data_IF_034718194449
#
_entry.id   IF_034718194449
#
_cell.length_a   1.000
_cell.length_b   1.000
_cell.length_c   1.000
_cell.angle_alpha   90.00
_cell.angle_beta   90.00
_cell.angle_gamma   90.00
#
_symmetry.space_group_name_H-M   'P 1'
#
loop_
_entity.id
_entity.type
_entity.pdbx_description
1 polymer ?
#
# COMPACT_ATOMS: atom_id res chain seq x y z
N UNK A 1 23.79 38.82 -45.72
CA UNK A 1 22.96 38.92 -44.66
C UNK A 1 22.83 38.46 -43.40
N UNK A 2 23.62 37.95 -42.26
CA UNK A 2 24.88 38.93 -41.93
C UNK A 2 24.20 39.75 -41.09
N UNK A 3 23.91 39.67 -39.45
CA UNK A 3 24.95 39.65 -38.63
C UNK A 3 24.58 39.18 -37.14
N UNK A 4 26.05 38.41 -36.35
CA UNK A 4 26.12 38.37 -34.98
C UNK A 4 25.28 37.64 -34.10
N UNK A 5 25.58 37.01 -33.30
CA UNK A 5 26.94 36.60 -32.66
C UNK A 5 26.83 36.77 -30.70
N UNK A 6 27.60 36.48 -30.03
CA UNK A 6 27.77 36.76 -28.59
C UNK A 6 26.98 36.42 -27.89
N UNK A 7 27.30 35.94 -26.47
CA UNK A 7 28.47 35.65 -25.54
C UNK A 7 28.41 34.79 -24.93
N UNK A 8 29.54 33.95 -24.23
CA UNK A 8 30.30 33.72 -22.75
C UNK A 8 29.35 32.59 -22.11
N UNK A 9 29.60 31.95 -21.85
CA UNK A 9 30.53 31.24 -20.45
C UNK A 9 30.99 31.47 -19.19
N UNK A 10 30.50 30.87 -18.67
CA UNK A 10 31.43 30.56 -17.33
C UNK A 10 31.39 29.02 -16.89
N UNK A 11 33.00 29.21 -16.64
CA UNK A 11 33.41 27.72 -15.82
C UNK A 11 33.51 28.15 -14.68
N UNK A 12 33.21 27.39 -13.07
CA UNK A 12 33.95 27.46 -12.33
C UNK A 12 34.00 25.77 -11.81
N UNK A 13 34.41 24.81 -11.59
CA UNK A 13 35.95 25.03 -10.77
C UNK A 13 35.76 24.51 -9.42
N UNK A 14 35.46 23.97 -8.92
CA UNK A 14 35.81 23.84 -7.23
C UNK A 14 36.74 22.51 -7.05
N UNK A 15 37.77 21.93 -7.10
CA UNK A 15 38.41 20.43 -6.84
C UNK A 15 39.17 21.21 -5.24
N UNK A 16 40.10 20.74 -4.43
CA UNK A 16 40.01 20.21 -2.91
C UNK A 16 39.27 19.86 -1.81
N UNK A 17 39.73 18.84 -0.87
CA UNK A 17 40.90 18.16 -1.29
C UNK A 17 40.68 17.07 -0.08
N UNK A 18 41.79 16.13 -0.28
CA UNK A 18 41.84 15.05 0.88
C UNK A 18 41.71 15.47 2.56
N UNK A 19 41.33 14.20 2.92
CA UNK A 19 42.08 13.93 4.54
C UNK A 19 42.25 12.52 4.81
N UNK A 20 42.52 11.48 4.82
CA UNK A 20 42.53 10.09 5.51
C UNK A 20 42.48 10.04 6.93
N UNK A 21 41.51 9.25 7.53
CA UNK A 21 41.84 8.68 9.05
C UNK A 21 41.35 7.53 8.98
N UNK A 22 42.55 5.88 9.05
CA UNK A 22 42.47 4.92 9.11
C UNK A 22 42.17 5.12 10.81
N UNK A 23 41.64 4.18 11.33
CA UNK A 23 41.43 4.05 13.02
C UNK A 23 41.07 2.60 13.40
N UNK A 24 42.10 1.44 12.83
CA UNK A 24 41.89 -0.03 13.41
C UNK A 24 41.65 -0.09 15.08
N UNK A 25 40.06 -0.28 15.16
CA UNK A 25 40.10 -1.04 16.79
C UNK A 25 39.61 -2.42 16.76
N UNK A 26 40.70 -3.17 16.65
CA UNK A 26 40.33 -5.09 16.75
C UNK A 26 40.12 -4.95 18.20
N UNK A 27 39.12 -5.91 19.05
CA UNK A 27 39.24 -6.91 20.24
C UNK A 27 38.04 -7.22 19.97
N UNK A 28 39.21 -8.52 20.01
CA UNK A 28 38.60 -10.20 20.22
C UNK A 28 38.34 -10.14 21.72
N UNK A 29 37.17 -10.45 22.26
CA UNK A 29 37.55 -11.47 23.32
C UNK A 29 36.39 -12.46 23.70
N UNK A 30 35.56 -13.16 23.49
CA UNK A 30 35.32 -14.60 24.32
C UNK A 30 33.47 -14.49 24.81
N UNK A 31 32.87 -15.22 24.80
CA UNK A 31 32.29 -16.28 25.76
C UNK A 31 30.72 -15.48 26.03
N UNK A 32 29.97 -16.49 25.33
CA UNK A 32 29.36 -17.69 26.32
C UNK A 32 27.70 -18.09 25.64
N UNK A 33 28.13 -19.31 25.34
CA UNK A 33 27.00 -20.69 25.11
C UNK A 33 26.47 -20.40 26.01
N UNK A 34 25.42 -19.96 26.43
CA UNK A 34 24.25 -20.64 27.20
C UNK A 34 22.93 -19.71 26.80
N UNK A 35 21.83 -20.10 26.24
CA UNK A 35 20.32 -20.51 27.16
C UNK A 35 19.52 -21.03 25.78
N UNK A 36 20.06 -22.17 25.63
CA UNK A 36 18.75 -23.29 25.23
C UNK A 36 17.93 -23.70 26.04
N UNK A 37 16.29 -22.75 26.29
CA UNK A 37 15.05 -23.28 26.56
C UNK A 37 14.03 -22.38 26.91
N UNK A 38 12.56 -22.48 25.93
CA UNK A 38 11.33 -22.32 26.82
C UNK A 38 11.13 -21.10 26.79
N UNK A 39 10.09 -20.27 25.72
CA UNK A 39 8.74 -20.51 26.69
C UNK A 39 8.03 -19.83 25.41
N UNK A 40 7.34 -21.37 24.61
CA UNK A 40 6.42 -21.28 24.34
C UNK A 40 5.47 -21.13 24.82
N UNK A 41 4.99 -19.92 24.72
CA UNK A 41 3.46 -19.47 25.65
C UNK A 41 2.46 -18.45 24.30
N UNK A 42 2.67 -19.25 23.13
CA UNK A 42 1.46 -19.17 22.40
C UNK A 42 0.05 -19.29 23.18
N UNK A 43 -0.65 -18.56 24.30
CA UNK A 43 -1.73 -18.61 24.37
C UNK A 43 -2.76 -17.41 24.34
N UNK A 44 -3.41 -17.16 22.50
CA UNK A 44 -4.67 -16.47 22.68
C UNK A 44 -4.78 -15.33 23.60
N UNK A 45 -3.89 -14.40 23.93
CA UNK A 45 -3.94 -13.00 24.38
C UNK A 45 -5.21 -12.30 23.29
N UNK A 46 -6.50 -13.04 23.09
CA UNK A 46 -7.69 -12.28 22.65
C UNK A 46 -7.94 -10.84 23.03
N UNK A 47 -7.64 -9.80 23.28
CA UNK A 47 -7.85 -8.76 23.75
C UNK A 47 -9.43 -8.09 22.56
N UNK A 48 -10.29 -8.06 23.36
CA UNK A 48 -11.85 -7.15 23.03
C UNK A 48 -11.45 -5.88 22.78
N UNK A 49 -11.06 -5.44 21.55
CA UNK A 49 -10.87 -3.99 21.28
C UNK A 49 -12.46 -3.34 20.83
N UNK A 50 -13.33 -2.65 21.52
CA UNK A 50 -15.00 -1.72 21.23
C UNK A 50 -14.26 -0.46 20.37
N UNK A 51 -14.72 -0.66 19.20
CA UNK A 51 -14.77 0.12 17.92
C UNK A 51 -16.05 0.70 17.79
N UNK A 52 -16.49 2.12 18.20
CA UNK A 52 -17.70 2.98 17.91
C UNK A 52 -19.37 1.96 18.68
N UNK A 53 -19.05 1.12 19.48
CA UNK A 53 -19.99 0.11 20.02
C UNK A 53 -19.81 -1.04 19.55
N UNK A 54 -19.33 -1.41 17.98
CA UNK A 54 -19.15 -2.83 17.80
C UNK A 54 -17.86 -3.47 18.35
N UNK A 55 -18.24 -5.20 18.70
CA UNK A 55 -17.22 -5.59 19.52
C UNK A 55 -16.42 -6.21 17.92
N UNK A 56 -15.17 -5.50 17.48
CA UNK A 56 -14.25 -5.56 16.71
C UNK A 56 -13.36 -6.82 17.68
N UNK A 57 -13.41 -8.09 17.06
CA UNK A 57 -12.72 -9.41 17.25
C UNK A 57 -11.16 -8.60 17.15
N UNK A 58 -10.26 -8.42 17.69
CA UNK A 58 -8.84 -7.97 17.42
C UNK A 58 -8.57 -9.50 17.02
N UNK A 59 -8.24 -10.00 15.56
CA UNK A 59 -8.02 -11.07 15.20
C UNK A 59 -6.10 -10.76 15.01
N UNK A 60 -5.71 -11.43 16.64
CA UNK A 60 -4.46 -11.50 16.92
C UNK A 60 -3.56 -12.67 15.76
N UNK A 61 -4.09 -12.56 14.47
CA UNK A 61 -3.72 -13.92 13.64
C UNK A 61 -2.79 -13.05 12.72
N UNK A 62 -1.14 -13.68 12.75
CA UNK A 62 -0.07 -12.92 11.85
C UNK A 62 -0.81 -12.94 10.09
N UNK A 63 -0.65 -12.10 9.41
CA UNK A 63 -0.72 -12.39 8.02
C UNK A 63 0.53 -13.12 7.60
N UNK A 64 0.28 -13.86 6.80
CA UNK A 64 2.11 -14.15 6.05
C UNK A 64 2.42 -13.02 5.08
N UNK A 65 3.39 -12.38 4.98
CA UNK A 65 4.29 -11.93 3.42
C UNK A 65 4.03 -12.83 2.78
N UNK A 66 3.57 -12.12 1.69
CA UNK A 66 3.27 -12.48 0.20
C UNK A 66 4.50 -12.62 -0.71
N UNK A 67 4.91 -12.73 -1.99
CA UNK A 67 5.79 -12.89 -2.86
C UNK A 67 6.53 -11.58 -2.76
N UNK A 68 5.82 -10.08 -3.38
CA UNK A 68 6.43 -8.85 -3.53
C UNK A 68 7.18 -8.31 -2.03
N UNK A 69 6.42 -8.82 -0.91
CA UNK A 69 7.63 -8.36 0.41
C UNK A 69 8.58 -9.30 0.84
N UNK A 70 8.90 -10.23 -0.18
CA UNK A 70 9.95 -11.65 0.30
C UNK A 70 11.08 -10.78 0.82
N UNK A 71 11.72 -10.77 2.17
CA UNK A 71 12.97 -10.14 2.21
C UNK A 71 13.09 -8.69 2.48
N UNK A 72 11.72 -8.03 2.17
CA UNK A 72 11.75 -6.64 2.10
C UNK A 72 10.34 -6.23 2.96
N UNK A 73 10.16 -4.84 3.22
CA UNK A 73 9.27 -4.24 3.18
C UNK A 73 8.48 -3.29 2.08
N UNK A 74 7.42 -2.61 2.69
CA UNK A 74 6.69 -1.47 1.68
C UNK A 74 7.72 -0.55 2.56
N UNK A 75 7.60 0.21 3.22
CA UNK A 75 8.62 0.78 3.93
C UNK A 75 10.27 1.15 3.15
N UNK A 76 10.56 0.23 3.45
CA UNK A 76 12.20 -0.01 2.67
C UNK A 76 11.95 0.12 1.20
N UNK A 77 10.83 -0.26 0.41
CA UNK A 77 10.93 0.22 -1.05
C UNK A 77 10.52 1.23 -1.24
N UNK A 78 9.33 1.98 -0.59
CA UNK A 78 9.53 2.98 -1.05
C UNK A 78 10.23 4.11 -0.38
N UNK A 79 11.44 3.93 0.38
CA UNK A 79 12.64 4.54 0.69
C UNK A 79 13.60 4.13 -0.16
N UNK A 80 13.63 3.27 -0.72
CA UNK A 80 14.72 3.14 -2.05
C UNK A 80 14.32 3.74 -3.27
N UNK A 81 13.29 4.34 -3.38
CA UNK A 81 12.81 5.24 -4.34
C UNK A 81 13.23 7.06 -4.47
N UNK A 82 13.88 7.49 -5.29
CA UNK A 82 14.61 8.90 -5.32
C UNK A 82 13.25 10.14 -4.79
N UNK A 83 12.20 9.66 -5.63
CA UNK A 83 10.98 10.86 -6.02
C UNK A 83 10.33 11.22 -4.21
N UNK A 84 9.83 12.66 -4.81
CA UNK A 84 9.32 13.14 -3.45
C UNK A 84 7.92 12.29 -2.85
N UNK A 85 7.60 12.29 -4.44
CA UNK A 85 6.17 11.72 -4.08
C UNK A 85 6.05 10.29 -4.30
N UNK A 86 5.60 9.25 -3.44
CA UNK A 86 5.51 7.70 -3.25
C UNK A 86 4.35 7.03 -2.56
N UNK A 87 3.40 6.60 -3.34
CA UNK A 87 2.23 6.20 -2.60
C UNK A 87 2.74 4.43 -3.02
N UNK A 88 2.89 3.80 -1.21
CA UNK A 88 2.74 2.46 -0.84
C UNK A 88 1.81 1.72 -0.69
N UNK A 89 1.02 1.06 -1.19
CA UNK A 89 -0.14 0.10 -1.78
C UNK A 89 -0.14 -1.15 -0.76
N UNK A 90 -0.54 -0.91 0.49
CA UNK A 90 -0.23 -2.67 1.41
C UNK A 90 -1.79 -3.18 1.07
N UNK A 91 -2.01 -4.33 0.56
CA UNK A 91 -3.31 -4.75 0.47
C UNK A 91 -3.25 -6.22 0.99
N UNK A 92 -4.26 -6.62 2.40
CA UNK A 92 -4.13 -8.01 3.39
C UNK A 92 -5.68 -8.49 2.84
N UNK A 93 -5.45 -9.62 2.53
CA UNK A 93 -6.99 -10.58 2.33
C UNK A 93 -6.47 -11.45 3.42
N UNK A 94 -7.92 -11.58 4.24
CA UNK A 94 -8.50 -11.99 5.52
C UNK A 94 -9.31 -13.23 4.76
N UNK A 95 -10.12 -12.93 3.33
CA UNK A 95 -11.20 -13.51 2.75
C UNK A 95 -10.16 -15.20 2.30
N UNK A 96 -11.41 -16.34 2.36
CA UNK A 96 -10.96 -17.26 2.02
C UNK A 96 -10.76 -17.40 0.49
N UNK A 97 -10.89 -16.55 -0.58
CA UNK A 97 -11.12 -16.33 -1.40
C UNK A 97 -9.70 -15.73 -1.92
N UNK A 98 -9.16 -16.06 -3.35
CA UNK A 98 -8.05 -16.04 -3.63
C UNK A 98 -8.22 -14.13 -4.64
N UNK A 99 -7.38 -12.96 -4.43
CA UNK A 99 -7.65 -11.64 -4.96
C UNK A 99 -6.56 -11.59 -6.13
N UNK A 100 -7.65 -11.59 -7.17
CA UNK A 100 -6.90 -12.03 -8.88
C UNK A 100 -6.79 -11.49 -9.53
N UNK A 101 -6.45 -11.36 -10.58
CA UNK A 101 -6.47 -11.02 -11.96
C UNK A 101 -6.08 -8.81 -11.71
N UNK A 102 -4.87 -8.63 -10.95
CA UNK A 102 -4.59 -7.32 -10.29
C UNK A 102 -4.91 -6.76 -11.90
N UNK A 103 -5.91 -5.35 -11.73
CA UNK A 103 -5.77 -4.25 -12.80
C UNK A 103 -5.51 -2.89 -12.25
N UNK A 104 -4.81 -2.12 -13.06
CA UNK A 104 -4.10 -0.61 -12.43
C UNK A 104 -4.31 -0.13 -13.90
N UNK A 105 -4.95 1.29 -13.65
CA UNK A 105 -5.15 2.18 -14.68
C UNK A 105 -4.31 3.78 -13.82
N UNK A 106 -3.44 3.99 -14.72
CA UNK A 106 -2.28 5.19 -14.27
C UNK A 106 -3.24 6.35 -14.41
N UNK A 107 -3.53 7.75 -13.86
CA UNK A 107 -3.79 8.57 -14.28
C UNK A 107 -2.34 9.50 -14.37
N UNK A 108 -1.56 9.56 -13.26
CA UNK A 108 -0.32 10.44 -13.48
C UNK A 108 0.54 9.32 -12.45
N UNK A 109 2.17 9.73 -12.73
CA UNK A 109 2.78 9.31 -12.44
C UNK A 109 3.28 7.65 -13.61
N UNK A 110 4.19 6.78 -12.95
CA UNK A 110 4.43 5.59 -13.02
C UNK A 110 4.17 4.65 -11.34
N UNK A 111 4.26 3.16 -12.25
CA UNK A 111 4.44 2.00 -11.42
C UNK A 111 5.55 1.11 -11.43
N UNK A 112 6.64 1.25 -9.85
CA UNK A 112 7.96 0.65 -9.91
C UNK A 112 7.15 -0.87 -9.60
N UNK A 113 6.67 -1.14 -8.57
CA UNK A 113 6.15 -2.28 -8.01
C UNK A 113 4.97 -2.70 -8.90
N UNK A 114 4.78 -3.38 -9.93
CA UNK A 114 3.18 -3.97 -10.03
C UNK A 114 2.47 -4.33 -9.00
N UNK A 115 0.98 -4.02 -8.98
CA UNK A 115 -0.13 -5.00 -8.08
C UNK A 115 0.40 -7.05 -8.49
N UNK A 116 0.40 -7.81 -7.72
CA UNK A 116 0.04 -8.94 -7.89
C UNK A 116 -1.05 -9.72 -7.14
N UNK A 117 -1.48 -10.89 -7.45
CA UNK A 117 -2.51 -12.05 -6.75
C UNK A 117 -2.23 -11.61 -5.33
N UNK A 118 -3.30 -11.84 -4.29
CA UNK A 118 -3.31 -11.99 -3.00
C UNK A 118 -3.49 -13.03 -2.80
N UNK A 119 -2.83 -14.17 -2.23
CA UNK A 119 -3.80 -15.26 -1.60
C UNK A 119 -4.35 -15.57 -0.13
N UNK A 120 -5.20 -16.04 -0.23
CA UNK A 120 -5.94 -16.14 1.20
C UNK A 120 -5.00 -16.16 2.62
N UNK A 121 -5.21 -15.05 3.57
CA UNK A 121 -4.01 -15.25 4.94
C UNK A 121 -2.77 -14.47 4.36
N UNK A 122 -2.90 -13.71 3.12
CA UNK A 122 -1.17 -13.39 2.88
C UNK A 122 -1.59 -11.56 2.83
N UNK A 123 -0.62 -10.60 2.95
CA UNK A 123 -0.65 -9.39 2.12
C UNK A 123 0.80 -9.46 1.37
N UNK A 124 0.26 -8.39 0.24
CA UNK A 124 1.05 -7.95 -0.66
C UNK A 124 1.07 -6.23 -1.21
N UNK A 125 2.00 -5.64 -1.87
CA UNK A 125 2.51 -4.40 -1.98
C UNK A 125 2.53 -4.48 -3.57
N UNK A 126 2.08 -2.84 -3.53
CA UNK A 126 2.28 -1.99 -4.94
C UNK A 126 3.16 -0.79 -4.69
N UNK A 127 4.24 -0.34 -5.56
CA UNK A 127 4.41 0.88 -4.96
C UNK A 127 4.09 1.95 -6.37
N UNK A 128 3.79 3.08 -6.04
CA UNK A 128 3.34 3.96 -7.70
C UNK A 128 4.13 5.30 -7.12
N UNK A 129 4.87 6.19 -7.76
CA UNK A 129 5.61 7.24 -7.89
C UNK A 129 4.82 8.47 -8.84
N UNK A 130 5.59 9.70 -8.79
CA UNK A 130 5.48 11.04 -9.62
C UNK A 130 6.46 10.29 -10.56
N UNK A 131 6.10 11.42 -11.93
CA UNK A 131 7.46 11.54 -12.85
C UNK A 131 8.25 11.97 -11.99
N UNK A 132 10.18 11.70 -12.98
CA UNK A 132 11.03 12.53 -12.71
C UNK A 132 10.71 14.24 -13.18
N UNK A 133 11.60 14.91 -12.27
CA UNK A 133 11.65 16.59 -12.78
C UNK A 133 10.51 17.62 -12.59
N UNK A 134 8.92 16.13 -12.71
CA UNK A 134 8.11 17.42 -12.70
C UNK A 134 7.46 17.75 -11.09
N UNK A 135 6.56 18.69 -11.41
CA UNK A 135 5.91 18.85 -10.24
C UNK A 135 4.21 18.14 -9.78
N UNK A 136 4.03 16.71 -10.64
CA UNK A 136 2.60 15.84 -10.12
C UNK A 136 3.02 15.26 -9.30
N UNK A 137 1.84 14.36 -9.11
CA UNK A 137 1.74 13.54 -7.87
C UNK A 137 1.47 12.01 -8.34
N UNK A 138 1.07 11.28 -7.68
CA UNK A 138 1.00 9.59 -8.42
C UNK A 138 -0.53 9.42 -7.99
N UNK A 139 -1.24 9.45 -8.99
CA UNK A 139 -2.67 9.02 -8.84
C UNK A 139 -3.23 7.67 -9.54
N UNK A 140 -4.15 7.16 -9.49
CA UNK A 140 -4.73 5.71 -10.49
C UNK A 140 -5.99 5.12 -9.79
N UNK A 141 -6.08 4.12 -10.47
CA UNK A 141 -6.90 2.93 -9.60
C UNK A 141 -6.30 1.67 -9.92
N UNK A 142 -6.35 0.45 -8.92
CA UNK A 142 -5.79 -0.54 -8.93
C UNK A 142 -7.07 -1.68 -8.21
N UNK A 143 -7.09 -2.65 -9.26
CA UNK A 143 -8.64 -3.35 -8.49
C UNK A 143 -7.80 -5.36 -8.58
N UNK A 144 -8.70 -5.44 -7.69
CA UNK A 144 -8.54 -6.67 -7.90
C UNK A 144 -9.43 -7.87 -7.95
N UNK A 145 -10.09 -9.07 -8.76
CA UNK A 145 -11.17 -9.82 -8.77
C UNK A 145 -10.96 -10.92 -7.72
N UNK A 146 -12.08 -11.24 -7.01
CA UNK A 146 -12.65 -12.00 -5.65
C UNK A 146 -12.90 -13.32 -6.30
N UNK A 147 -12.00 -14.17 -6.35
CA UNK A 147 -12.21 -15.35 -7.53
C UNK A 147 -13.58 -16.10 -6.80
N UNK A 148 -14.77 -16.60 -7.24
CA UNK A 148 -15.85 -16.96 -7.32
C UNK A 148 -16.66 -16.32 -7.19
N UNK A 149 -16.39 -15.07 -6.82
CA UNK A 149 -17.48 -14.01 -6.44
C UNK A 149 -17.97 -12.63 -7.73
N UNK A 150 -17.25 -12.84 -8.53
CA UNK A 150 -17.47 -12.23 -9.81
C UNK A 150 -17.71 -10.83 -9.62
N UNK A 151 -16.76 -10.01 -8.69
CA UNK A 151 -16.83 -8.91 -8.34
C UNK A 151 -15.56 -8.70 -7.64
N UNK A 152 -15.34 -7.05 -8.14
CA UNK A 152 -13.62 -6.48 -7.75
C UNK A 152 -14.13 -5.81 -6.38
N UNK A 153 -12.37 -5.81 -5.70
CA UNK A 153 -12.12 -4.85 -4.79
C UNK A 153 -11.22 -3.85 -5.54
N UNK A 154 -11.58 -2.25 -5.77
CA UNK A 154 -11.25 -1.37 -5.80
C UNK A 154 -11.06 -0.35 -5.11
N UNK A 155 -8.98 0.17 -5.51
CA UNK A 155 -8.65 1.37 -4.12
C UNK A 155 -8.63 2.52 -5.69
N UNK A 156 -8.99 3.85 -5.24
CA UNK A 156 -8.73 4.85 -6.08
C UNK A 156 -7.49 5.40 -5.43
N UNK A 157 -6.74 6.59 -5.52
CA UNK A 157 -5.83 6.90 -4.82
C UNK A 157 -5.17 8.08 -5.58
N UNK A 158 -5.17 9.43 -4.63
CA UNK A 158 -4.35 10.73 -5.28
C UNK A 158 -3.07 11.19 -3.81
N UNK A 159 -2.31 10.96 -4.39
CA UNK A 159 -0.81 11.77 -3.72
C UNK A 159 -0.32 12.79 -4.39
N UNK A 160 -1.12 14.14 -4.37
CA UNK A 160 -0.58 15.64 -5.48
C UNK A 160 0.50 15.64 -4.80
N UNK A 161 1.56 16.69 -5.38
CA UNK A 161 2.50 17.43 -4.79
C UNK A 161 2.40 18.47 -4.11
N UNK A 162 1.22 19.16 -4.28
CA UNK A 162 0.94 20.16 -3.40
C UNK A 162 -0.47 20.62 -3.07
N UNK A 163 -1.13 19.31 -2.49
CA UNK A 163 -2.31 19.27 -2.15
C UNK A 163 -2.54 17.97 -1.15
N UNK A 164 -3.56 17.75 -0.29
CA UNK A 164 -3.93 16.55 0.93
C UNK A 164 -4.05 15.29 -0.26
N UNK A 165 -4.00 14.42 0.18
CA UNK A 165 -4.00 12.92 -0.24
C UNK A 165 -5.83 12.88 -0.45
N UNK A 166 -5.88 11.81 -1.16
CA UNK A 166 -7.39 11.64 -1.19
C UNK A 166 -7.66 10.14 -1.64
N UNK A 167 -7.97 8.95 -1.06
CA UNK A 167 -8.11 7.63 -1.00
C UNK A 167 -9.88 6.98 -1.75
N UNK A 168 -10.49 6.26 -2.01
CA UNK A 168 -11.15 5.46 -1.97
C UNK A 168 -11.19 4.22 -2.02
N UNK A 169 -12.44 3.69 -1.28
CA UNK A 169 -12.41 1.77 -1.26
C UNK A 169 -13.51 1.71 -1.87
N UNK A 170 -13.56 0.66 -2.47
CA UNK A 170 -15.07 0.62 -3.35
C UNK A 170 -14.78 -1.27 -3.53
N UNK A 171 -16.00 -1.32 -3.33
CA UNK A 171 -16.58 -3.08 -4.02
C UNK A 171 -17.45 -2.73 -5.35
N UNK A 172 -17.27 -3.76 -6.02
CA UNK A 172 -18.20 -4.00 -7.14
C UNK A 172 -19.56 -4.70 -7.02
N UNK A 173 -20.70 -4.18 -7.74
CA UNK A 173 -21.63 -5.25 -7.45
C UNK A 173 -21.21 -7.14 -8.19
N UNK A 174 -22.30 -7.70 -7.52
CA UNK A 174 -21.69 -8.84 -8.27
C UNK A 174 -22.33 -9.41 -9.67
N UNK A 175 -21.38 -9.84 -10.83
CA UNK A 175 -21.44 -9.59 -12.51
C UNK A 175 -20.85 -8.37 -13.15
N UNK A 176 -20.18 -7.57 -11.83
CA UNK A 176 -19.36 -6.82 -12.35
C UNK A 176 -17.58 -6.80 -12.29
N UNK A 177 -16.90 -7.68 -12.69
CA UNK A 177 -15.81 -8.44 -12.55
C UNK A 177 -14.86 -7.47 -13.45
N UNK A 178 -15.33 -6.41 -14.57
CA UNK A 178 -14.36 -5.91 -15.43
C UNK A 178 -13.63 -4.69 -14.59
N UNK A 179 -12.66 -4.42 -14.63
CA UNK A 179 -11.88 -3.13 -14.25
C UNK A 179 -12.23 -2.26 -15.49
N UNK A 180 -12.68 -0.94 -14.97
CA UNK A 180 -12.90 0.46 -15.47
C UNK A 180 -12.16 1.57 -14.59
N UNK A 181 -11.58 1.79 -16.05
CA UNK A 181 -10.66 2.99 -15.65
C UNK A 181 -11.52 4.54 -15.10
N UNK A 182 -12.94 4.35 -15.59
CA UNK A 182 -14.03 5.19 -15.91
C UNK A 182 -14.30 5.54 -13.70
N UNK A 183 -13.93 4.43 -13.23
CA UNK A 183 -14.06 4.76 -11.49
C UNK A 183 -13.30 5.85 -10.76
N UNK A 184 -12.12 6.22 -11.72
CA UNK A 184 -11.12 7.51 -11.11
C UNK A 184 -12.03 8.72 -11.10
N UNK A 185 -12.53 8.96 -12.52
CA UNK A 185 -13.25 10.00 -12.88
C UNK A 185 -14.75 10.17 -11.87
N UNK A 186 -15.41 8.37 -11.89
CA UNK A 186 -16.65 8.97 -10.85
C UNK A 186 -16.52 9.19 -9.34
N UNK A 187 -15.77 8.33 -8.85
CA UNK A 187 -15.16 8.84 -7.60
C UNK A 187 -14.45 10.21 -6.85
N UNK A 188 -13.72 10.74 -8.19
CA UNK A 188 -12.88 11.45 -7.74
C UNK A 188 -14.38 12.89 -7.90
N UNK A 189 -15.00 13.05 -8.76
CA UNK A 189 -16.04 13.71 -9.26
C UNK A 189 -17.37 13.87 -8.15
N UNK A 190 -17.15 12.86 -7.11
CA UNK A 190 -17.72 12.20 -6.39
C UNK A 190 -19.67 11.75 -6.75
N UNK A 191 -19.58 11.07 -8.04
CA UNK A 191 -20.73 10.82 -8.82
C UNK A 191 -21.07 9.54 -7.84
N UNK A 192 -22.82 9.04 -8.66
CA UNK A 192 -23.01 7.49 -7.81
C UNK A 192 -22.80 7.09 -9.31
N UNK A 193 -22.40 5.60 -9.06
CA UNK A 193 -22.63 4.46 -10.18
C UNK A 193 -23.38 3.21 -9.68
N UNK A 194 -24.15 2.67 -9.70
CA UNK A 194 -25.08 1.42 -9.70
C UNK A 194 -24.61 0.38 -9.54
N UNK A 195 -23.29 0.18 -10.17
CA UNK A 195 -22.14 -1.04 -10.18
C UNK A 195 -21.36 -0.67 -8.96
N UNK A 196 -20.92 0.47 -8.18
CA UNK A 196 -19.52 0.79 -7.48
C UNK A 196 -20.32 1.02 -6.04
N UNK A 197 -20.06 0.44 -4.83
CA UNK A 197 -20.48 1.13 -3.90
C UNK A 197 -18.83 1.55 -3.18
N UNK A 198 -18.73 2.67 -2.54
CA UNK A 198 -17.53 3.09 -2.29
C UNK A 198 -17.82 4.39 -1.16
N UNK A 199 -16.27 4.14 -0.36
CA UNK A 199 -16.27 5.30 0.50
C UNK A 199 -15.23 6.16 0.24
N UNK A 200 -15.31 7.54 0.17
CA UNK A 200 -14.14 8.38 -0.21
C UNK A 200 -13.62 8.98 0.68
N UNK A 201 -12.22 9.57 0.91
CA UNK A 201 -11.85 10.42 2.37
C UNK A 201 -10.38 11.09 1.92
N UNK A 202 -10.45 12.40 1.91
CA UNK A 202 -9.27 13.43 2.33
C UNK A 202 -8.59 13.55 3.32
N UNK A 203 -7.32 13.30 3.12
CA UNK A 203 -6.28 13.10 4.02
C UNK A 203 -5.79 14.28 4.27
N UNK A 204 -6.41 15.01 5.00
CA UNK A 204 -5.55 16.27 5.49
C UNK A 204 -5.30 16.37 6.90
N UNK A 205 -3.98 16.36 7.23
CA UNK A 205 -3.07 16.22 8.72
C UNK A 205 -3.97 14.94 9.83
N UNK A 206 -5.27 13.98 9.03
CA UNK A 206 -5.68 13.57 10.27
C UNK A 206 -5.52 12.15 9.39
N UNK A 207 -5.64 10.93 9.59
CA UNK A 207 -5.33 9.90 9.57
C UNK A 207 -6.64 9.02 9.82
N UNK A 208 -7.18 8.76 9.03
CA UNK A 208 -9.19 7.97 9.27
C UNK A 208 -9.29 7.25 8.50
N UNK A 209 -8.99 6.16 9.08
CA UNK A 209 -10.13 4.28 8.72
C UNK A 209 -10.93 4.91 8.09
N UNK A 210 -11.61 4.07 6.97
CA UNK A 210 -12.76 4.05 6.12
C UNK A 210 -13.27 2.96 5.47
N UNK A 211 -14.55 2.22 5.57
CA UNK A 211 -14.94 1.24 5.85
C UNK A 211 -16.20 1.33 4.49
N UNK A 212 -16.54 0.09 4.31
CA UNK A 212 -17.30 -0.43 3.04
C UNK A 212 -17.55 -1.95 3.43
N UNK A 213 -19.27 -1.71 3.33
CA UNK A 213 -19.62 -3.40 3.74
C UNK A 213 -20.93 -3.84 3.12
N UNK A 214 -20.86 -5.05 2.16
CA UNK A 214 -22.03 -5.50 1.80
C UNK A 214 -22.29 -7.30 2.33
N UNK A 215 -23.34 -7.40 2.17
CA UNK A 215 -23.54 -8.98 2.69
C UNK A 215 -22.15 -9.95 2.42
N UNK A 216 -21.41 -10.01 1.60
CA UNK A 216 -20.15 -10.46 1.21
C UNK A 216 -19.34 -10.47 1.73
N UNK A 217 -18.94 -8.64 1.70
CA UNK A 217 -17.35 -8.36 2.35
C UNK A 217 -17.31 -7.23 3.08
N UNK A 218 -16.28 -7.07 3.66
CA UNK A 218 -16.06 -5.42 4.36
C UNK A 218 -14.68 -5.30 3.41
N UNK A 219 -14.70 -3.81 3.18
CA UNK A 219 -13.06 -3.21 3.12
C UNK A 219 -12.92 -2.42 4.01
N UNK A 220 -11.78 -2.12 4.85
CA UNK A 220 -11.08 -1.11 5.43
C UNK A 220 -9.86 -0.64 4.86
N UNK A 221 -9.72 0.64 4.74
CA UNK A 221 -8.81 1.68 4.16
C UNK A 221 -8.30 2.50 4.80
N UNK A 222 -6.97 2.71 4.81
CA UNK A 222 -6.36 4.25 5.62
C UNK A 222 -5.02 4.36 4.54
N UNK A 223 -5.13 6.17 4.48
CA UNK A 223 -4.12 6.05 4.09
C UNK A 223 -3.35 7.72 4.70
N UNK A 224 -1.84 7.37 4.99
CA UNK A 224 -1.23 8.36 5.34
C UNK A 224 -1.16 9.79 4.56
N UNK A 225 -0.51 11.15 5.83
CA UNK A 225 -0.60 12.33 5.21
C UNK A 225 0.62 13.11 4.59
N UNK A 226 1.50 12.30 4.73
CA UNK A 226 2.71 12.59 3.68
C UNK A 226 2.78 12.72 2.08
N UNK A 227 4.23 12.90 1.30
CA UNK A 227 4.48 12.79 0.42
C UNK A 227 4.18 11.21 -0.53
N UNK A 228 4.95 10.59 1.02
CA UNK A 228 5.40 9.29 0.83
C UNK A 228 4.20 7.86 1.71
N UNK A 229 2.76 7.93 1.26
CA UNK A 229 1.69 8.03 1.96
C UNK A 229 1.96 6.45 1.89
N UNK A 230 1.32 5.96 2.74
CA UNK A 230 1.28 4.36 3.00
C UNK A 230 -0.22 4.28 3.21
N UNK A 231 -0.34 3.46 2.26
CA UNK A 231 -2.15 3.36 2.01
C UNK A 231 -2.11 1.98 2.64
N UNK A 232 -3.09 1.58 3.60
CA UNK A 232 -3.16 -0.23 4.30
C UNK A 232 -4.65 -0.56 3.89
N UNK A 233 -4.46 -1.56 2.98
CA UNK A 233 -6.12 -1.98 2.66
C UNK A 233 -6.12 -3.55 3.47
N UNK A 234 -7.84 -3.79 4.14
CA UNK A 234 -7.88 -5.09 4.44
C UNK A 234 -9.44 -5.40 3.87
N UNK A 235 -9.11 -6.46 3.02
CA UNK A 235 -10.13 -6.92 2.56
C UNK A 235 -10.47 -8.32 3.38
N UNK A 236 -11.91 -8.09 4.25
CA UNK A 236 -12.55 -9.51 5.25
C UNK A 236 -13.79 -9.90 4.42
N UNK A 237 -14.30 -11.10 4.92
CA UNK A 237 -15.88 -11.48 4.99
C UNK A 237 -16.57 -10.96 5.71
N UNK A 238 -17.94 -11.00 5.33
CA UNK A 238 -18.87 -10.40 6.61
C UNK A 238 -19.39 -11.87 7.30
N UNK A 239 -19.18 -13.09 6.41
CA UNK A 239 -19.58 -14.24 7.36
C UNK A 239 -18.33 -14.69 7.88
N UNK A 240 -18.28 -15.46 8.94
CA UNK A 240 -16.92 -15.90 9.74
C UNK A 240 -16.55 -16.97 9.04
N UNK A 241 -17.48 -18.02 8.24
CA UNK A 241 -16.89 -19.15 7.73
C UNK A 241 -16.40 -18.89 6.88
N UNK A 242 -16.20 -18.10 6.05
CA UNK A 242 -15.49 -17.34 4.14
C UNK A 242 -14.17 -16.61 5.06
N UNK A 243 -13.72 -16.51 6.32
CA UNK A 243 -12.05 -16.01 6.97
C UNK A 243 -11.11 -17.40 6.50
N UNK A 244 -10.21 -16.23 6.12
CA UNK A 244 -9.19 -17.23 5.53
C UNK A 244 -8.36 -17.43 6.83
N UNK A 245 -8.60 -18.65 7.55
CA UNK A 245 -8.18 -19.51 8.18
C UNK A 245 -6.64 -19.81 7.71
N UNK A 246 -5.72 -18.63 8.09
CA UNK A 246 -4.24 -19.13 8.04
C UNK A 246 -4.18 -20.29 9.18
N UNK A 247 -4.49 -21.41 8.82
CA UNK A 247 -4.48 -22.60 9.60
C UNK A 247 -2.85 -22.66 9.64
N UNK A 248 -1.90 -22.77 10.93
CA UNK A 248 -1.24 -23.71 11.20
C UNK A 248 -2.36 -25.12 10.91
N UNK A 249 -2.25 -25.71 10.01
CA UNK A 249 -1.81 -26.72 10.13
C UNK A 249 -0.73 -27.47 9.74
N UNK A 250 -0.60 -27.96 10.89
CA UNK A 250 0.45 -28.97 11.38
C UNK A 250 1.03 -30.01 10.58
#
# INVERSE_FOLDING_TARGET
MDDTLNNASNEDVCRFVSSSQEDDTESEDRNDDANTRNNTRDQSNMSRVTWNGHMVTSMGKSTRLGSSLHGTNMSTMMTNTQYRTVVGIEITNWTRYHLTSPEVNIRSGYISVPPVSVQPGHKESMIAHKHAYTMTGSSGVVSWLIRNKERRVVIVWRSPFLASNTMAVCLTTVGKDNHDSSWFNIITQMKTDANLKYKCFTYDNVIKEIMIEDDGFQICGSMGTSHKPEVKITVRPTNRLDLSIADGIQ
#
